data_IF_672115122050
#
_entry.id   IF_672115122050
#
_cell.length_a   1.000
_cell.length_b   1.000
_cell.length_c   1.000
_cell.angle_alpha   90.00
_cell.angle_beta   90.00
_cell.angle_gamma   90.00
#
_symmetry.space_group_name_H-M   'P 1'
#
loop_
_entity.id
_entity.type
_entity.pdbx_description
1 polymer ?
#
# COMPACT_ATOMS: atom_id res chain seq x y z
N UNK A 1 20.84 0.31 -17.10
CA UNK A 1 20.68 0.27 -15.89
C UNK A 1 19.34 -0.17 -15.67
N UNK A 2 18.22 -0.24 -16.79
CA UNK A 2 17.36 -0.94 -17.01
C UNK A 2 16.60 -2.36 -16.50
N UNK A 3 17.87 -3.20 -17.09
CA UNK A 3 17.48 -4.79 -17.52
C UNK A 3 18.08 -4.76 -16.05
N UNK A 4 19.11 -4.70 -14.86
CA UNK A 4 19.12 -5.05 -13.88
C UNK A 4 18.03 -5.03 -12.92
N UNK A 5 17.25 -3.57 -12.59
CA UNK A 5 15.74 -3.67 -12.34
C UNK A 5 14.48 -4.55 -12.55
N UNK A 6 14.85 -4.80 -13.62
CA UNK A 6 13.71 -5.49 -14.16
C UNK A 6 14.02 -7.40 -14.07
N UNK A 7 15.50 -7.38 -13.98
CA UNK A 7 15.40 -9.15 -13.72
C UNK A 7 15.37 -9.11 -11.99
N UNK A 8 15.56 -8.24 -11.29
CA UNK A 8 15.17 -8.24 -9.73
C UNK A 8 13.40 -8.53 -9.59
N UNK A 9 12.75 -7.73 -10.27
CA UNK A 9 11.36 -7.76 -9.98
C UNK A 9 10.92 -9.48 -10.47
N UNK A 10 11.34 -9.60 -11.77
CA UNK A 10 11.09 -11.02 -11.62
C UNK A 10 11.39 -11.97 -10.96
N UNK A 11 12.26 -12.21 -10.27
CA UNK A 11 13.29 -12.79 -9.00
C UNK A 11 12.18 -12.54 -7.98
N UNK A 12 12.06 -11.91 -7.58
CA UNK A 12 11.02 -11.33 -6.73
C UNK A 12 9.89 -12.10 -6.97
N UNK A 13 9.11 -11.75 -7.85
CA UNK A 13 7.61 -11.97 -8.56
C UNK A 13 7.68 -13.46 -8.08
N UNK A 14 8.78 -14.62 -8.77
CA UNK A 14 8.71 -16.02 -8.54
C UNK A 14 8.74 -16.63 -7.19
N UNK A 15 9.41 -16.09 -6.57
CA UNK A 15 9.69 -15.84 -5.22
C UNK A 15 8.45 -15.94 -4.39
N UNK A 16 7.26 -15.21 -4.73
CA UNK A 16 6.41 -15.02 -4.11
C UNK A 16 5.17 -15.58 -4.48
N UNK A 17 5.04 -16.18 -5.74
CA UNK A 17 4.79 -17.25 -6.12
C UNK A 17 4.61 -18.69 -5.52
N UNK A 18 6.32 -19.25 -5.63
CA UNK A 18 6.35 -20.56 -5.14
C UNK A 18 5.95 -20.22 -3.86
N UNK A 19 6.25 -19.32 -3.05
CA UNK A 19 5.52 -19.30 -1.73
C UNK A 19 4.07 -19.66 -1.56
N UNK A 20 3.54 -18.80 -2.78
CA UNK A 20 2.03 -19.13 -2.70
C UNK A 20 1.44 -20.62 -2.60
N UNK A 21 1.89 -21.30 -4.20
CA UNK A 21 1.95 -22.65 -4.29
C UNK A 21 2.37 -23.64 -3.10
N UNK A 22 3.16 -23.41 -2.57
CA UNK A 22 3.43 -23.85 -1.05
C UNK A 22 2.55 -23.81 -0.06
N UNK A 23 1.28 -22.99 -0.08
CA UNK A 23 0.64 -22.32 1.02
C UNK A 23 0.83 -21.93 2.10
N UNK A 24 2.15 -21.35 1.59
CA UNK A 24 3.01 -19.99 2.78
C UNK A 24 2.75 -19.00 2.21
N UNK A 25 1.26 -18.93 2.51
CA UNK A 25 0.35 -17.38 1.76
C UNK A 25 0.83 -16.22 3.22
N UNK A 26 0.86 -15.98 4.21
CA UNK A 26 1.54 -15.18 5.19
C UNK A 26 2.95 -15.23 4.75
N UNK A 27 3.63 -15.79 4.88
CA UNK A 27 5.26 -15.49 4.37
C UNK A 27 5.08 -15.01 3.09
N UNK A 28 4.76 -15.23 2.01
CA UNK A 28 4.37 -14.49 0.55
C UNK A 28 4.09 -13.03 0.70
N UNK A 29 2.94 -12.94 1.55
CA UNK A 29 2.27 -11.82 1.55
C UNK A 29 3.65 -10.82 2.50
N UNK A 30 4.14 -11.46 3.59
CA UNK A 30 4.91 -10.43 3.97
C UNK A 30 6.61 -10.11 3.58
N UNK A 31 6.97 -11.50 2.37
CA UNK A 31 7.81 -11.34 1.58
C UNK A 31 7.65 -10.15 0.59
N UNK A 32 6.07 -10.05 0.52
CA UNK A 32 5.62 -9.38 -1.03
C UNK A 32 6.34 -7.40 -0.38
N UNK A 33 5.43 -7.69 0.96
CA UNK A 33 5.37 -6.01 1.79
C UNK A 33 6.68 -5.50 1.62
N UNK A 34 7.77 -6.52 2.56
CA UNK A 34 9.17 -6.36 3.08
C UNK A 34 9.69 -5.58 1.72
N UNK A 35 9.61 -6.45 0.83
CA UNK A 35 10.44 -6.65 -0.55
C UNK A 35 9.69 -5.26 -1.90
N UNK A 36 8.70 -4.43 -1.76
CA UNK A 36 8.36 -3.86 -2.14
C UNK A 36 8.63 -2.46 -1.75
N UNK A 37 9.10 -1.47 -3.26
CA UNK A 37 8.74 -0.13 -2.43
C UNK A 37 7.57 0.09 -2.04
N UNK A 38 7.39 1.05 -0.50
CA UNK A 38 6.05 1.33 -0.25
C UNK A 38 5.18 2.31 -0.45
N UNK A 39 5.38 3.24 -1.34
CA UNK A 39 4.74 4.14 -1.94
C UNK A 39 4.32 3.98 -3.47
N UNK A 40 5.02 3.04 -4.15
CA UNK A 40 4.74 1.78 -4.97
C UNK A 40 3.60 1.34 -5.01
N UNK A 41 3.18 0.61 -3.63
CA UNK A 41 2.16 -0.46 -3.22
C UNK A 41 1.18 0.02 -2.73
N UNK A 42 1.05 1.15 -1.89
CA UNK A 42 0.44 2.26 -1.53
C UNK A 42 -0.69 3.02 -2.77
N UNK A 43 0.07 3.39 -3.78
CA UNK A 43 -0.32 4.02 -5.31
C UNK A 43 -1.19 2.99 -5.55
N UNK A 44 -0.54 1.97 -5.90
CA UNK A 44 -1.29 0.50 -6.49
C UNK A 44 -2.46 0.02 -5.68
N UNK A 45 -2.12 0.04 -4.46
CA UNK A 45 -3.59 -0.23 -3.56
C UNK A 45 -4.60 0.87 -4.03
N UNK A 46 -4.51 2.32 -3.67
CA UNK A 46 -5.27 3.32 -3.83
C UNK A 46 -6.34 3.19 -5.20
N UNK A 47 -5.74 2.85 -6.28
CA UNK A 47 -5.60 3.06 -7.37
C UNK A 47 -6.84 1.52 -8.13
N UNK A 48 -6.17 0.22 -7.18
CA UNK A 48 -7.06 -0.85 -7.05
C UNK A 48 -8.40 -1.33 -6.13
N UNK A 49 -8.66 0.14 -4.65
CA UNK A 49 -9.36 0.09 -4.22
C UNK A 49 -10.76 1.22 -4.86
N UNK A 50 -9.71 2.12 -5.27
CA UNK A 50 -10.65 2.91 -6.37
C UNK A 50 -12.12 2.27 -7.05
N UNK A 51 -11.64 1.65 -7.59
CA UNK A 51 -12.54 0.76 -9.01
C UNK A 51 -13.62 0.24 -8.09
N UNK A 52 -13.98 -0.33 -6.93
CA UNK A 52 -15.00 -0.32 -6.25
C UNK A 52 -15.58 0.43 -4.85
N UNK A 53 -15.06 1.60 -4.85
CA UNK A 53 -15.12 2.31 -3.67
C UNK A 53 -16.44 3.65 -3.59
N UNK A 54 -17.21 4.11 -2.56
CA UNK A 54 -17.70 5.23 -2.66
C UNK A 54 -17.08 6.22 -3.68
N UNK A 55 -17.95 7.45 -3.73
CA UNK A 55 -17.50 8.28 -4.48
C UNK A 55 -16.71 9.20 -3.60
N UNK A 56 -16.94 9.81 -2.03
CA UNK A 56 -15.97 10.22 -1.44
C UNK A 56 -14.79 9.89 -1.01
N UNK A 57 -14.40 7.97 -0.81
CA UNK A 57 -13.39 7.45 -0.71
C UNK A 57 -12.70 7.53 -2.23
N UNK A 58 -13.32 7.56 -3.12
CA UNK A 58 -12.47 7.64 -4.45
C UNK A 58 -11.89 9.08 -4.89
N UNK A 59 -12.25 9.89 -4.09
CA UNK A 59 -11.49 11.61 -4.53
C UNK A 59 -10.13 11.42 -3.51
N UNK A 60 -10.43 11.08 -2.14
CA UNK A 60 -9.26 10.83 -1.67
C UNK A 60 -8.10 9.43 -2.08
N UNK A 61 -8.67 8.59 -2.21
CA UNK A 61 -7.61 7.44 -3.05
C UNK A 61 -7.04 8.08 -4.48
N UNK A 62 -7.78 8.56 -4.95
CA UNK A 62 -7.47 9.73 -6.46
C UNK A 62 -6.21 10.51 -5.90
N UNK A 63 -6.34 11.33 -5.21
CA UNK A 63 -5.35 12.27 -4.31
C UNK A 63 -3.92 11.58 -4.05
N UNK A 64 -3.91 10.04 -3.40
CA UNK A 64 -3.09 9.06 -2.72
C UNK A 64 -2.30 9.03 -4.34
N UNK A 65 -2.54 8.53 -5.32
CA UNK A 65 -2.60 7.89 -6.55
C UNK A 65 -1.57 9.19 -7.38
N UNK A 66 -2.39 10.14 -6.98
CA UNK A 66 -2.06 11.61 -8.06
C UNK A 66 -0.68 12.49 -7.05
N UNK A 67 -0.08 12.08 -5.82
CA UNK A 67 0.33 12.53 -5.43
C UNK A 67 1.66 12.54 -5.71
N UNK A 68 2.79 13.65 -5.38
CA UNK A 68 3.93 13.48 -6.14
C UNK A 68 5.02 13.64 -5.09
N UNK A 69 6.00 12.81 -4.84
CA UNK A 69 7.26 12.72 -4.22
C UNK A 69 7.54 14.12 -3.77
N UNK A 70 7.83 14.89 -2.41
CA UNK A 70 8.23 16.08 -1.98
C UNK A 70 7.05 16.93 -2.20
N UNK A 71 6.03 16.74 -2.44
CA UNK A 71 4.84 17.65 -2.29
C UNK A 71 4.16 17.82 -0.83
N UNK A 72 4.65 18.19 0.23
CA UNK A 72 4.40 18.30 1.28
C UNK A 72 2.84 18.66 1.96
N UNK A 73 2.64 20.07 0.96
CA UNK A 73 1.45 20.41 1.17
C UNK A 73 0.37 19.74 0.68
N UNK A 74 0.36 18.43 -0.60
CA UNK A 74 -0.81 17.90 -0.66
C UNK A 74 -0.72 16.38 0.36
N UNK A 75 0.65 16.53 0.73
CA UNK A 75 0.75 15.42 1.79
C UNK A 75 -0.25 15.29 3.12
N UNK A 76 0.31 16.51 3.66
CA UNK A 76 -0.74 16.92 4.49
C UNK A 76 -2.20 16.88 4.34
N UNK A 77 -2.25 17.46 3.07
CA UNK A 77 -4.19 17.49 2.72
C UNK A 77 -4.88 16.03 3.21
N UNK A 78 -3.81 15.07 1.89
CA UNK A 78 -4.57 14.09 2.27
C UNK A 78 -4.39 13.16 3.46
N UNK A 79 -3.29 13.11 4.03
CA UNK A 79 -3.22 12.92 5.79
C UNK A 79 -4.52 13.37 6.72
N UNK A 80 -4.92 14.79 6.53
CA UNK A 80 -6.25 15.04 7.20
C UNK A 80 -7.63 14.89 6.50
N UNK A 81 -7.94 14.43 5.14
CA UNK A 81 -9.06 14.26 4.38
C UNK A 81 -8.86 12.72 5.33
N UNK A 82 -7.96 11.82 4.87
CA UNK A 82 -8.16 10.59 5.80
C UNK A 82 -7.95 10.51 7.16
N UNK A 83 -8.00 11.65 8.09
CA UNK A 83 -8.34 11.36 9.53
C UNK A 83 -10.01 11.86 9.38
N UNK A 84 -10.05 12.56 8.37
CA UNK A 84 -11.81 13.07 8.53
C UNK A 84 -12.50 11.68 7.97
N UNK A 85 -12.03 10.85 6.86
CA UNK A 85 -12.67 9.35 6.68
C UNK A 85 -12.53 8.73 7.58
N UNK A 86 -11.72 8.51 8.55
CA UNK A 86 -11.36 7.88 9.84
C UNK A 86 -10.34 6.73 9.09
N UNK A 87 -9.27 6.55 10.32
CA UNK A 87 -7.75 5.52 9.91
C UNK A 87 -8.77 4.20 10.28
N UNK A 88 -9.49 3.95 10.51
CA UNK A 88 -10.46 2.69 10.50
C UNK A 88 -10.96 1.77 9.07
N UNK A 89 -10.98 2.86 7.96
CA UNK A 89 -11.25 2.44 6.96
C UNK A 89 -10.00 2.19 5.68
N UNK A 90 -10.71 1.49 5.20
CA UNK A 90 -9.37 1.42 4.31
C UNK A 90 -8.24 2.62 3.41
N UNK A 91 -9.26 3.64 3.15
CA UNK A 91 -8.77 4.95 2.50
C UNK A 91 -8.18 5.73 3.16
N UNK A 92 -9.15 5.84 4.79
CA UNK A 92 -8.33 6.46 5.70
C UNK A 92 -7.07 5.58 6.35
N UNK A 93 -6.70 4.53 6.10
CA UNK A 93 -5.66 3.64 6.41
C UNK A 93 -4.51 4.07 5.11
N UNK A 94 -4.70 4.07 3.95
CA UNK A 94 -4.15 4.16 3.38
C UNK A 94 -3.11 5.14 3.08
N UNK A 95 -4.24 6.58 3.14
CA UNK A 95 -3.52 7.91 3.56
C UNK A 95 -2.60 8.00 4.44
N UNK A 96 -3.10 7.70 5.47
CA UNK A 96 -1.79 7.42 6.60
C UNK A 96 -1.13 6.78 6.68
N UNK A 97 -0.90 5.90 5.96
CA UNK A 97 0.31 4.94 5.13
C UNK A 97 0.95 5.79 4.18
N UNK A 98 0.63 6.49 3.72
CA UNK A 98 1.50 7.36 2.85
C UNK A 98 2.32 8.57 3.62
N UNK A 99 1.10 9.45 4.49
CA UNK A 99 1.92 10.22 5.63
C UNK A 99 2.84 9.81 6.32
N UNK A 100 2.85 8.65 7.15
CA UNK A 100 3.89 8.03 7.87
C UNK A 100 5.45 7.81 6.67
N UNK A 101 4.81 7.22 5.52
CA UNK A 101 6.48 6.90 4.69
C UNK A 101 7.10 7.74 4.16
N UNK A 102 6.46 8.82 3.96
CA UNK A 102 6.98 9.93 3.18
C UNK A 102 7.55 11.30 3.73
N UNK A 103 7.63 11.16 4.74
CA UNK A 103 8.00 12.38 5.12
C UNK A 103 8.00 12.69 7.00
N UNK A 104 8.03 13.79 7.75
CA UNK A 104 7.84 14.11 8.91
C UNK A 104 6.27 14.12 9.48
N UNK A 105 6.54 13.31 10.66
CA UNK A 105 4.57 13.71 11.08
C UNK A 105 4.68 14.58 11.92
N UNK A 106 5.84 15.63 11.94
CA UNK A 106 5.80 17.15 12.15
C UNK A 106 5.66 17.96 11.01
N UNK A 107 4.81 19.54 11.69
CA UNK A 107 5.10 20.28 10.74
C UNK A 107 6.39 20.57 10.55
N UNK A 108 6.66 21.66 8.90
CA UNK A 108 8.02 22.27 8.65
C UNK A 108 8.47 22.62 9.91
N UNK A 109 7.91 23.98 10.62
CA UNK A 109 8.27 24.39 11.77
C UNK A 109 8.72 24.00 12.83
N UNK A 110 8.73 22.29 12.94
CA UNK A 110 9.37 21.90 14.26
C UNK A 110 9.99 20.83 13.58
N UNK A 111 11.42 20.63 14.62
CA UNK A 111 12.12 19.19 14.13
C UNK A 111 11.55 18.09 13.62
N UNK A 112 12.14 17.71 12.43
CA UNK A 112 11.29 16.30 12.09
C UNK A 112 11.22 15.29 13.02
N UNK A 113 9.90 14.72 12.82
CA UNK A 113 9.88 13.08 13.85
C UNK A 113 9.32 12.53 12.96
N UNK A 114 10.13 11.06 12.85
CA UNK A 114 9.50 9.82 11.59
C UNK A 114 8.83 8.68 12.68
N UNK A 115 8.00 7.93 12.28
CA UNK A 115 7.53 7.35 12.74
C UNK A 115 8.36 5.36 12.56
N UNK A 116 8.17 4.90 12.99
CA UNK A 116 8.96 3.58 13.40
C UNK A 116 8.99 2.69 12.19
N UNK A 117 10.30 2.39 11.51
CA UNK A 117 10.51 2.12 10.27
C UNK A 117 9.59 1.01 9.86
N UNK A 118 8.84 0.31 10.23
CA UNK A 118 8.05 -0.81 9.79
C UNK A 118 6.34 -0.47 9.97
N UNK A 119 5.92 0.93 10.33
CA UNK A 119 4.64 1.51 10.64
C UNK A 119 3.97 0.84 9.69
N UNK A 120 4.45 1.47 8.19
CA UNK A 120 3.57 1.73 7.04
C UNK A 120 3.25 0.20 6.94
N UNK A 121 4.34 -0.91 6.88
CA UNK A 121 4.06 -2.04 6.20
C UNK A 121 3.70 -2.69 6.86
N UNK A 122 3.15 -2.21 8.56
CA UNK A 122 2.44 -3.07 8.92
C UNK A 122 0.98 -2.31 8.94
N UNK A 123 0.61 -1.50 8.35
CA UNK A 123 -1.08 -0.78 8.13
C UNK A 123 -0.91 -1.53 6.54
N UNK A 124 0.08 -1.13 5.62
CA UNK A 124 -0.38 -2.09 4.09
C UNK A 124 -0.49 -3.35 4.52
N UNK A 125 0.28 -4.38 5.25
CA UNK A 125 -0.94 -5.53 5.65
C UNK A 125 -2.00 -5.61 6.11
N UNK A 126 -2.69 -5.17 6.69
CA UNK A 126 -3.83 -4.36 7.22
C UNK A 126 -4.82 -4.63 6.34
N UNK A 127 -4.45 -3.70 5.12
CA UNK A 127 -4.84 -3.32 4.25
C UNK A 127 -4.78 -4.63 3.15
N UNK A 128 -4.44 -5.03 2.66
CA UNK A 128 -4.08 -6.28 2.09
C UNK A 128 -4.85 -7.46 2.36
N UNK A 129 -4.99 -7.77 3.66
CA UNK A 129 -5.55 -9.09 4.04
C UNK A 129 -6.73 -8.25 4.47
N UNK A 130 -7.55 -7.65 4.78
CA UNK A 130 -8.93 -6.52 4.06
C UNK A 130 -9.71 -6.71 3.26
N UNK A 131 -8.39 -6.82 1.91
CA UNK A 131 -8.77 -6.42 0.52
C UNK A 131 -8.83 -8.34 0.39
N UNK A 132 -8.04 -9.43 0.69
CA UNK A 132 -7.97 -10.52 0.20
C UNK A 132 -9.69 -11.13 0.73
N UNK A 133 -9.76 -11.03 2.08
CA UNK A 133 -11.33 -11.07 2.52
C UNK A 133 -12.43 -11.09 2.02
N UNK A 134 -11.91 -9.54 0.89
CA UNK A 134 -13.26 -9.05 0.34
C UNK A 134 -13.56 -9.53 -0.87
N UNK A 135 -12.13 -9.77 -1.71
CA UNK A 135 -11.83 -10.41 -2.73
C UNK A 135 -12.57 -11.92 -2.88
N UNK A 136 -12.45 -12.78 -2.04
CA UNK A 136 -13.06 -13.99 -2.10
C UNK A 136 -13.19 -14.87 -0.70
N UNK A 137 -13.85 -15.62 -0.14
CA UNK A 137 -14.16 -16.48 1.27
C UNK A 137 -12.66 -17.05 1.56
N UNK A 138 -11.84 -16.84 1.11
CA UNK A 138 -10.60 -17.06 1.72
C UNK A 138 -9.42 -16.18 1.61
N UNK A 139 -9.13 -15.58 2.98
CA UNK A 139 -7.55 -14.85 2.57
C UNK A 139 -6.35 -15.44 1.31
N UNK A 140 -6.38 -16.99 1.32
CA UNK A 140 -5.52 -17.29 0.84
C UNK A 140 -5.38 -17.18 -0.44
N UNK A 141 -6.80 -17.36 -1.17
CA UNK A 141 -7.22 -17.14 -2.88
C UNK A 141 -7.28 -15.46 -2.81
N UNK A 142 -7.78 -14.93 -1.95
CA UNK A 142 -7.78 -13.11 -1.94
C UNK A 142 -6.60 -12.66 -2.06
N UNK A 143 -5.34 -13.24 -1.66
CA UNK A 143 -3.73 -12.63 -1.45
C UNK A 143 -3.61 -12.88 -2.94
N UNK A 144 -3.83 -14.92 -3.72
CA UNK A 144 -3.40 -15.00 -4.75
C UNK A 144 -3.86 -13.98 -6.12
N UNK A 145 -5.05 -14.03 -5.67
CA UNK A 145 -5.56 -12.58 -6.90
C UNK A 145 -5.29 -11.33 -6.71
N UNK A 146 -4.92 -10.34 -5.33
CA UNK A 146 -4.35 -9.42 -5.27
C UNK A 146 -2.95 -9.60 -5.71
N UNK A 147 -1.67 -10.54 -5.59
CA UNK A 147 -1.01 -11.21 -6.04
C UNK A 147 -0.60 -10.62 -7.74
N UNK A 148 -1.47 -11.49 -7.87
CA UNK A 148 -1.84 -11.50 -9.40
C UNK A 148 -2.36 -10.59 -10.49
N UNK A 149 -2.71 -9.71 -9.85
CA UNK A 149 -3.35 -8.04 -10.09
C UNK A 149 -1.90 -7.06 -9.95
N UNK A 150 -1.55 -7.24 -9.10
CA UNK A 150 -0.37 -6.56 -8.98
C UNK A 150 0.51 -7.09 -10.02
N UNK A 151 1.17 -8.19 -10.47
CA UNK A 151 1.99 -8.63 -11.56
C UNK A 151 1.66 -8.31 -12.58
N UNK A 152 -0.10 -7.72 -12.86
CA UNK A 152 -0.11 -7.77 -14.18
C UNK A 152 -0.47 -5.96 -14.10
N UNK A 153 -0.37 -5.01 -13.24
CA UNK A 153 -0.86 -3.76 -13.01
C UNK A 153 0.68 -2.85 -13.77
#
# INVERSE_FOLDING_TARGET
>A
MTDSKNNTALEFNKIVEQMLLKGKWQDALNFWIENTDSLTLIKWLAQFISQSSSEEDSVLLQSIVKWKEGDEEQRWEIFKNAESAGFSTQSGALGLSLFISQGSLSPTSYPPVHAPSCSEKKIIYGILMNQSCKCYDTPVEGIVFLFQHWCNS
#
